data_IF_490187337597
#
_entry.id   IF_490187337597
#
_cell.length_a   1.000
_cell.length_b   1.000
_cell.length_c   1.000
_cell.angle_alpha   90.00
_cell.angle_beta   90.00
_cell.angle_gamma   90.00
#
_symmetry.space_group_name_H-M   'P 1'
#
loop_
_entity.id
_entity.type
_entity.pdbx_description
1 polymer ?
#
# COMPACT_ATOMS: atom_id res chain seq x y z
N UNK A 1 -3.66 6.26 -5.60
CA UNK A 1 -2.63 5.22 -4.86
C UNK A 1 -1.37 5.91 -6.30
N UNK A 2 -0.43 5.59 -6.09
CA UNK A 2 1.27 5.80 -6.26
C UNK A 2 2.19 4.38 -5.93
N UNK A 3 2.71 3.53 -6.39
CA UNK A 3 3.35 2.82 -6.86
C UNK A 3 5.24 2.58 -7.08
N UNK A 4 6.06 2.90 -5.82
CA UNK A 4 7.48 3.42 -6.60
C UNK A 4 7.98 1.73 -5.93
N UNK A 5 9.03 1.41 -7.05
CA UNK A 5 9.85 0.56 -7.16
C UNK A 5 11.39 0.40 -7.12
N UNK A 6 12.73 0.25 -6.31
CA UNK A 6 13.73 0.42 -5.70
C UNK A 6 14.22 -0.17 -5.72
N UNK A 7 15.34 -0.88 -6.30
CA UNK A 7 15.97 -2.18 -5.36
C UNK A 7 15.20 -3.30 -4.61
N UNK A 8 15.51 -3.43 -3.49
CA UNK A 8 14.51 -4.38 -2.64
C UNK A 8 13.37 -3.29 -1.73
N UNK A 9 13.27 -2.38 -2.32
CA UNK A 9 12.01 -1.27 -2.12
C UNK A 9 10.76 -1.29 -2.61
N UNK A 10 9.87 -1.47 -2.11
CA UNK A 10 8.41 -1.32 -2.43
C UNK A 10 7.25 -0.26 -2.16
N UNK A 11 7.39 0.88 -2.50
CA UNK A 11 6.74 1.89 -1.66
C UNK A 11 5.19 1.80 -2.44
N UNK A 12 4.15 2.27 -1.56
CA UNK A 12 2.90 2.22 -1.77
C UNK A 12 2.20 3.28 -1.24
N UNK A 13 1.74 4.61 -1.77
CA UNK A 13 1.37 5.62 -1.11
C UNK A 13 -0.03 5.79 -2.28
N UNK A 14 -0.92 5.75 -0.84
CA UNK A 14 -2.41 6.16 -1.36
C UNK A 14 -2.75 8.18 -0.77
N UNK A 15 -4.20 7.99 -1.08
CA UNK A 15 -4.93 9.16 -0.56
C UNK A 15 -5.67 8.84 0.57
N UNK A 16 -6.12 9.66 1.19
CA UNK A 16 -7.57 9.42 2.16
C UNK A 16 -8.46 9.37 1.15
N UNK A 17 -8.92 9.30 0.10
CA UNK A 17 -10.48 8.96 -0.37
C UNK A 17 -10.46 7.50 -0.67
N UNK A 18 -9.06 6.80 -1.12
CA UNK A 18 -8.41 4.85 -0.74
C UNK A 18 -8.41 4.53 0.46
N UNK A 19 -7.86 5.43 1.30
CA UNK A 19 -7.61 4.81 3.08
C UNK A 19 -8.86 5.03 3.56
N UNK A 20 -9.86 5.52 2.79
CA UNK A 20 -11.24 5.25 3.45
C UNK A 20 -12.29 4.43 2.60
N UNK A 21 -11.91 3.67 1.68
CA UNK A 21 -12.04 2.39 1.00
C UNK A 21 -11.46 1.54 1.79
N UNK A 22 -10.51 1.22 1.84
CA UNK A 22 -9.90 0.45 2.54
C UNK A 22 -9.94 -0.14 4.18
N UNK A 23 -10.27 1.36 4.84
CA UNK A 23 -10.78 1.34 5.63
C UNK A 23 -12.02 1.04 5.82
N UNK A 24 -13.38 0.93 4.77
CA UNK A 24 -14.63 0.37 5.17
C UNK A 24 -14.46 -1.54 4.36
N UNK A 25 -13.24 -1.51 3.81
CA UNK A 25 -13.24 -2.66 3.88
C UNK A 25 -13.31 -3.80 2.29
N UNK A 26 -12.82 -2.74 1.67
CA UNK A 26 -13.11 -1.93 0.35
C UNK A 26 -11.18 -2.80 -0.37
N UNK A 27 -11.24 -3.27 -1.21
CA UNK A 27 -9.79 -3.59 -2.04
C UNK A 27 -9.64 -1.73 -2.70
N UNK A 28 -8.34 -1.20 -2.88
CA UNK A 28 -7.91 -0.34 -3.77
C UNK A 28 -7.18 -0.81 -5.09
N UNK A 29 -7.28 -0.27 -6.37
CA UNK A 29 -7.05 -1.28 -7.29
C UNK A 29 -5.64 -0.37 -8.09
N UNK A 30 -4.55 -0.05 -8.28
CA UNK A 30 -3.91 0.63 -9.55
C UNK A 30 -3.42 -0.49 -10.65
N UNK A 31 -3.88 0.82 -12.05
CA UNK A 31 -3.50 -0.24 -13.33
C UNK A 31 -3.01 0.39 -14.30
N UNK A 32 -1.47 0.11 -14.53
CA UNK A 32 -0.95 0.53 -15.44
C UNK A 32 -0.69 0.12 -16.86
N UNK A 33 -1.34 0.67 -17.85
CA UNK A 33 -1.27 0.31 -19.18
C UNK A 33 0.17 0.13 -19.88
N UNK A 34 1.46 -0.32 -20.21
CA UNK A 34 2.44 -0.29 -20.73
C UNK A 34 2.79 -0.34 -22.71
N UNK A 35 1.63 0.65 -22.56
CA UNK A 35 1.24 1.22 -24.35
C UNK A 35 0.53 -0.06 -24.82
N UNK A 36 0.76 -0.82 -25.24
CA UNK A 36 0.20 -2.45 -26.52
C UNK A 36 1.00 -3.56 -25.75
N UNK A 37 2.11 -3.07 -25.02
CA UNK A 37 2.93 -4.67 -24.71
C UNK A 37 2.33 -5.64 -23.29
N UNK A 38 1.73 -4.62 -22.30
CA UNK A 38 1.13 -5.89 -21.60
C UNK A 38 0.48 -4.37 -19.88
N UNK A 39 -0.17 -4.85 -19.35
CA UNK A 39 -1.02 -4.58 -18.37
C UNK A 39 -0.20 -4.97 -16.50
N UNK A 40 0.16 -3.67 -15.63
CA UNK A 40 -0.25 -4.21 -14.61
C UNK A 40 -1.14 -3.78 -13.52
N UNK A 41 -1.39 -4.58 -13.04
CA UNK A 41 -2.53 -4.38 -11.65
C UNK A 41 -2.21 -4.96 -10.17
N UNK A 42 -2.15 -3.68 -9.64
CA UNK A 42 -1.37 -4.32 -7.71
C UNK A 42 -3.03 -3.90 -7.22
N UNK A 43 -3.06 -4.96 -6.77
CA UNK A 43 -4.52 -4.95 -5.57
C UNK A 43 -4.06 -4.80 -4.15
N UNK A 44 -4.12 -3.67 -3.29
CA UNK A 44 -4.10 -3.51 -1.47
C UNK A 44 -5.67 -3.54 -1.08
N UNK A 45 -5.87 -4.60 0.19
CA UNK A 45 -6.36 -4.91 0.64
C UNK A 45 -5.98 -4.69 2.40
N UNK A 46 -6.92 -4.87 3.13
CA UNK A 46 -6.94 -4.99 4.68
C UNK A 46 -7.48 -6.25 4.56
N UNK A 47 -6.56 -7.09 5.37
CA UNK A 47 -6.79 -8.48 6.23
C UNK A 47 -6.52 -8.36 7.46
N UNK A 48 -7.30 -9.56 8.57
CA UNK A 48 -6.82 -9.65 10.11
C UNK A 48 -5.48 -10.30 10.73
N UNK A 49 -4.60 -9.75 9.37
CA UNK A 49 -2.99 -10.73 9.71
C UNK A 49 -2.35 -9.81 10.47
N UNK A 50 -1.00 -10.42 11.12
CA UNK A 50 -0.23 -9.89 11.74
C UNK A 50 0.83 -8.88 10.98
N UNK A 51 1.41 -9.99 10.12
CA UNK A 51 2.82 -9.66 8.86
C UNK A 51 1.89 -8.92 7.40
N UNK A 52 2.23 -8.12 6.99
CA UNK A 52 2.16 -8.04 5.82
C UNK A 52 2.71 -8.85 4.69
N UNK A 53 1.71 -9.12 3.81
CA UNK A 53 1.68 -10.27 2.51
C UNK A 53 1.93 -9.72 1.15
N UNK A 54 2.36 -10.46 0.25
CA UNK A 54 2.69 -10.25 -1.10
C UNK A 54 2.80 -11.48 -1.42
N UNK A 55 1.39 -11.23 -2.94
CA UNK A 55 1.49 -13.01 -3.72
C UNK A 55 1.00 -12.02 -5.04
N UNK A 56 0.36 -13.28 -5.67
CA UNK A 56 0.18 -13.19 -7.27
C UNK A 56 0.93 -13.36 -8.45
N UNK A 57 0.68 -12.73 -9.80
CA UNK A 57 1.61 -12.93 -10.60
C UNK A 57 2.53 -11.74 -11.36
N UNK A 58 3.40 -11.82 -11.93
CA UNK A 58 4.44 -10.22 -12.32
C UNK A 58 3.57 -9.73 -13.04
N UNK A 59 1.86 -9.60 -13.54
CA UNK A 59 1.65 -8.74 -13.77
C UNK A 59 0.28 -8.61 -12.83
N UNK A 60 0.12 -8.94 -12.32
CA UNK A 60 -1.09 -8.60 -11.06
C UNK A 60 -0.95 -9.26 -9.80
N UNK A 61 -0.27 -8.17 -9.30
CA UNK A 61 0.29 -8.34 -7.39
C UNK A 61 -1.39 -8.14 -6.86
N UNK A 62 -1.12 -8.98 -5.23
CA UNK A 62 -1.84 -8.53 -3.97
C UNK A 62 -1.36 -8.43 -2.85
N UNK A 63 -1.26 -7.09 -2.03
CA UNK A 63 -0.89 -6.60 -1.14
C UNK A 63 -1.63 -6.77 -0.05
N UNK A 64 -1.07 -7.34 0.70
CA UNK A 64 -2.50 -7.17 2.43
C UNK A 64 -1.52 -6.78 3.22
N UNK A 65 -2.63 -5.79 3.91
CA UNK A 65 -2.07 -5.12 4.91
C UNK A 65 -2.37 -5.35 6.20
N UNK A 66 -2.00 -5.70 7.18
CA UNK A 66 -3.15 -6.35 8.70
C UNK A 66 -4.07 -4.76 9.14
N UNK A 67 -4.74 -4.75 9.15
CA UNK A 67 -5.84 -4.35 9.30
C UNK A 67 -5.75 -3.41 10.67
N UNK A 68 -5.29 -4.35 11.61
CA UNK A 68 -4.85 -2.86 13.19
C UNK A 68 -4.07 -2.03 12.59
N UNK A 69 -2.80 -2.27 11.85
CA UNK A 69 -1.68 -1.53 12.07
C UNK A 69 -2.55 0.24 11.06
N UNK A 70 -2.74 -0.59 10.05
CA UNK A 70 -3.42 0.53 8.89
C UNK A 70 -4.60 1.06 9.88
N UNK A 71 -5.65 0.98 10.76
CA UNK A 71 -6.12 1.44 11.67
C UNK A 71 -5.78 2.24 12.24
N UNK A 72 -4.97 2.26 12.76
CA UNK A 72 -4.06 2.77 13.94
C UNK A 72 -2.91 4.35 13.33
N UNK A 73 -2.15 3.78 12.12
CA UNK A 73 -1.75 4.84 11.56
C UNK A 73 -2.81 5.86 10.90
N UNK A 74 -4.14 5.08 10.97
CA UNK A 74 -5.14 6.42 10.46
C UNK A 74 -5.48 7.09 11.37
N UNK A 75 -5.43 6.55 12.49
CA UNK A 75 -5.49 7.78 13.73
C UNK A 75 -5.16 8.44 13.57
N UNK A 76 -3.55 8.42 13.10
CA UNK A 76 -2.66 9.60 13.91
C UNK A 76 -1.96 10.90 12.52
N UNK A 77 -3.17 10.64 11.82
CA UNK A 77 -2.92 11.60 10.11
C UNK A 77 -3.44 12.99 10.81
N UNK A 78 -2.66 13.90 9.82
CA UNK A 78 -1.98 13.78 9.11
C UNK A 78 -0.29 13.41 9.37
N UNK A 79 -0.07 12.53 9.34
CA UNK A 79 1.61 12.32 9.26
C UNK A 79 2.17 12.00 8.52
N UNK A 80 3.80 12.00 8.02
CA UNK A 80 4.69 11.81 7.41
C UNK A 80 5.44 10.40 7.25
N UNK A 81 5.32 9.93 8.59
CA UNK A 81 5.70 8.69 9.11
C UNK A 81 4.53 7.40 8.23
N UNK A 82 5.22 6.30 7.56
CA UNK A 82 4.53 5.43 6.79
C UNK A 82 4.68 4.20 7.92
N UNK A 83 4.19 3.43 7.34
CA UNK A 83 4.24 1.97 8.06
C UNK A 83 5.29 1.56 6.84
N UNK A 84 6.17 0.77 7.62
CA UNK A 84 6.91 -0.03 7.00
C UNK A 84 6.99 -1.92 7.14
N UNK A 85 7.07 -2.93 6.33
CA UNK A 85 6.86 -4.29 6.39
C UNK A 85 8.10 -4.91 5.70
N UNK A 86 9.15 -5.38 6.44
CA UNK A 86 9.83 -6.82 5.97
C UNK A 86 8.99 -7.90 5.48
N UNK A 87 9.45 -7.72 3.71
CA UNK A 87 8.58 -9.29 3.52
C UNK A 87 9.80 -10.39 3.33
N UNK A 88 9.67 -11.29 3.39
CA UNK A 88 10.76 -12.52 3.33
C UNK A 88 11.04 -13.05 1.82
N UNK A 89 11.85 -12.30 1.28
CA UNK A 89 12.17 -13.58 -0.01
C UNK A 89 12.94 -14.68 0.34
N UNK A 90 12.66 -15.73 -0.86
CA UNK A 90 13.08 -16.94 -1.30
C UNK A 90 14.57 -17.13 -0.81
N UNK A 91 15.26 -16.08 -1.15
CA UNK A 91 17.02 -15.79 -1.26
C UNK A 91 17.10 -15.69 0.38
N UNK A 92 17.96 -16.85 0.89
CA UNK A 92 18.39 -16.55 2.52
C UNK A 92 19.18 -14.81 3.04
N UNK A 93 18.42 -14.15 3.70
CA UNK A 93 18.99 -12.84 4.32
C UNK A 93 18.45 -11.68 4.07
N UNK A 94 17.45 -11.73 2.30
CA UNK A 94 17.16 -10.68 1.63
C UNK A 94 15.49 -10.67 2.11
N UNK A 95 14.95 -9.34 2.48
CA UNK A 95 14.03 -8.61 2.47
C UNK A 95 13.16 -7.96 1.35
N UNK A 96 12.04 -7.77 0.91
CA UNK A 96 11.52 -6.83 0.79
C UNK A 96 11.08 -5.64 1.24
N UNK A 97 11.43 -4.45 1.48
CA UNK A 97 10.87 -3.55 2.42
C UNK A 97 9.84 -2.92 1.80
N UNK A 98 8.40 -3.38 2.15
CA UNK A 98 7.41 -2.49 1.79
C UNK A 98 6.99 -1.59 2.84
N UNK A 99 6.86 0.06 2.20
CA UNK A 99 6.69 1.23 2.54
C UNK A 99 4.98 1.90 2.14
N UNK A 100 4.18 1.61 3.07
CA UNK A 100 3.20 1.95 3.04
C UNK A 100 2.76 3.23 3.52
N UNK A 101 2.64 4.18 3.19
CA UNK A 101 2.12 5.87 3.35
C UNK A 101 0.59 6.76 3.04
N UNK A 102 0.28 7.83 3.55
CA UNK A 102 -0.78 8.55 3.00
C UNK A 102 -0.32 9.70 2.57
N UNK A 103 -0.88 10.16 1.73
CA UNK A 103 -0.14 11.27 1.16
C UNK A 103 -0.56 12.21 2.11
N UNK A 104 0.28 13.22 2.11
CA UNK A 104 -0.37 14.28 3.36
C UNK A 104 -0.73 15.69 3.21
N UNK A 105 -0.44 16.19 1.88
CA UNK A 105 -0.96 17.07 1.50
C UNK A 105 -2.18 16.95 1.11
N UNK A 106 -2.87 15.75 0.39
CA UNK A 106 -4.00 15.35 0.38
C UNK A 106 -4.59 15.00 1.96
N UNK A 107 -4.30 14.41 3.07
CA UNK A 107 -4.49 14.41 4.49
C UNK A 107 -4.74 15.56 4.82
N UNK A 108 -4.21 16.88 4.90
CA UNK A 108 -4.02 18.40 5.29
C UNK A 108 -5.23 18.68 4.73
N UNK A 109 -5.50 18.59 3.33
CA UNK A 109 -6.85 18.90 2.53
C UNK A 109 -8.33 18.98 2.81
N UNK A 110 -8.27 17.44 2.95
CA UNK A 110 -9.63 16.74 3.23
C UNK A 110 -10.10 16.81 4.41
N UNK A 111 -8.87 17.00 6.21
CA UNK A 111 -9.38 17.12 6.99
C UNK A 111 -9.78 18.67 7.56
N UNK A 112 -8.83 19.46 6.42
CA UNK A 112 -9.26 21.04 6.60
C UNK A 112 -11.16 21.50 6.30
N UNK A 113 -11.87 20.09 5.12
CA UNK A 113 -12.75 20.31 4.61
C UNK A 113 -13.84 19.75 5.62
N UNK A 114 -13.55 19.00 6.65
CA UNK A 114 -14.36 18.25 7.12
C UNK A 114 -14.32 18.84 8.53
#
# INVERSE_FOLDING_TARGET
MKLQIEGQSLRVRIGESELAQLLAGQAVELRTRFALAFTIVCTLRLAPIGEAGFTGQPEAWLIELPDAAVREHASRLPTREGLTFALPTTESGEVLELLFDVDVRDSVRQRRSS
#
